data_IF_485417382497
#
_entry.id   IF_485417382497
#
_cell.length_a   1.000
_cell.length_b   1.000
_cell.length_c   1.000
_cell.angle_alpha   90.00
_cell.angle_beta   90.00
_cell.angle_gamma   90.00
#
_symmetry.space_group_name_H-M   'P 1'
#
loop_
_entity.id
_entity.type
_entity.pdbx_description
1 polymer ?
#
# COMPACT_ATOMS: atom_id res chain seq x y z
N UNK A 1 6.44 19.36 12.04
CA UNK A 1 5.78 19.12 12.92
C UNK A 1 4.86 17.63 11.75
N UNK A 2 4.77 16.34 11.61
CA UNK A 2 3.82 15.81 11.41
C UNK A 2 2.73 15.69 11.68
N UNK A 3 2.05 15.80 10.57
CA UNK A 3 0.19 15.87 9.94
C UNK A 3 -0.73 15.19 9.84
N UNK A 4 0.46 14.19 9.00
CA UNK A 4 -0.07 13.27 7.97
C UNK A 4 0.70 12.12 8.06
N UNK A 5 -0.40 10.77 7.82
CA UNK A 5 0.82 9.58 7.97
C UNK A 5 0.28 8.81 6.77
N UNK A 6 1.18 8.35 6.25
CA UNK A 6 0.65 7.62 4.54
C UNK A 6 1.15 6.56 4.82
N UNK A 7 0.13 5.58 4.73
CA UNK A 7 0.37 4.07 4.59
C UNK A 7 0.38 3.13 3.61
N UNK A 8 1.54 2.03 3.30
CA UNK A 8 1.34 1.06 2.71
C UNK A 8 -0.15 0.06 2.71
N UNK A 9 -0.33 -0.35 1.37
CA UNK A 9 -1.21 -1.43 1.56
C UNK A 9 -0.92 -2.92 1.95
N UNK A 10 -0.28 -3.72 0.86
CA UNK A 10 0.56 -4.50 0.58
C UNK A 10 1.78 -4.81 1.69
N UNK A 11 1.97 -5.54 3.10
CA UNK A 11 2.69 -5.72 3.66
C UNK A 11 2.81 -4.83 5.01
N UNK A 12 1.98 -4.43 5.19
CA UNK A 12 1.88 -3.34 6.30
C UNK A 12 -0.16 -3.31 6.53
N UNK A 13 -0.93 -3.42 5.56
CA UNK A 13 -2.53 -3.54 6.15
C UNK A 13 -2.96 -4.61 5.34
N UNK A 14 -2.23 -5.69 4.33
CA UNK A 14 -2.73 -6.88 4.12
C UNK A 14 -1.45 -7.42 3.71
N UNK A 15 -1.69 -8.96 4.28
CA UNK A 15 -0.62 -9.82 3.30
C UNK A 15 -0.61 -9.29 1.83
N UNK A 16 0.67 -9.45 1.26
CA UNK A 16 0.99 -9.25 -0.10
C UNK A 16 0.88 -10.71 -0.93
N UNK A 17 -0.26 -10.94 -1.70
CA UNK A 17 -0.81 -11.84 -1.99
C UNK A 17 -0.26 -12.43 -2.98
N UNK A 18 0.37 -11.53 -3.72
CA UNK A 18 1.01 -11.49 -4.87
C UNK A 18 2.33 -12.14 -4.31
N UNK A 19 2.88 -11.91 -3.64
CA UNK A 19 4.40 -12.28 -3.28
C UNK A 19 4.03 -14.06 -2.82
N UNK A 20 3.25 -13.71 -2.23
CA UNK A 20 2.86 -15.37 -1.42
C UNK A 20 2.42 -16.23 -2.86
N UNK A 21 1.54 -15.96 -3.56
CA UNK A 21 1.65 -16.77 -4.89
C UNK A 21 2.41 -17.01 -5.91
N UNK A 22 3.50 -15.54 -5.77
CA UNK A 22 4.86 -16.19 -6.89
C UNK A 22 5.34 -17.12 -6.27
N UNK A 23 5.77 -17.15 -4.99
CA UNK A 23 6.55 -17.76 -4.39
C UNK A 23 6.40 -19.43 -4.95
N UNK A 24 5.28 -20.27 -5.28
CA UNK A 24 5.16 -20.89 -5.65
C UNK A 24 5.75 -21.32 -7.15
N UNK A 25 5.91 -20.56 -7.92
CA UNK A 25 6.57 -20.13 -9.04
C UNK A 25 8.07 -19.62 -9.07
N UNK A 26 9.17 -20.46 -8.58
CA UNK A 26 10.27 -19.37 -8.48
C UNK A 26 11.08 -19.39 -10.15
N UNK A 27 10.93 -20.35 -10.99
CA UNK A 27 10.96 -20.36 -12.29
C UNK A 27 10.83 -19.17 -13.39
N UNK A 28 9.42 -18.98 -12.72
CA UNK A 28 8.59 -17.43 -13.41
C UNK A 28 8.93 -16.62 -12.49
N UNK A 29 9.57 -16.56 -11.99
CA UNK A 29 9.48 -14.72 -10.71
C UNK A 29 9.52 -13.44 -11.49
N UNK A 30 10.81 -13.16 -12.71
CA UNK A 30 10.87 -12.33 -13.26
C UNK A 30 9.72 -12.05 -14.47
N UNK A 31 9.10 -12.97 -15.05
CA UNK A 31 7.86 -12.76 -16.15
C UNK A 31 6.69 -12.82 -14.65
N UNK A 32 6.43 -13.38 -14.21
CA UNK A 32 5.44 -12.53 -13.04
C UNK A 32 5.15 -11.23 -12.67
N UNK A 33 6.62 -11.01 -12.19
CA UNK A 33 7.22 -9.60 -11.47
C UNK A 33 6.71 -8.29 -12.64
N UNK A 34 6.80 -8.74 -13.69
CA UNK A 34 7.18 -8.04 -14.95
C UNK A 34 5.71 -7.51 -15.19
N UNK A 35 4.89 -8.96 -15.58
CA UNK A 35 3.40 -8.76 -15.34
C UNK A 35 2.25 -7.67 -14.56
N UNK A 36 3.34 -8.23 -13.05
CA UNK A 36 3.29 -6.85 -12.11
C UNK A 36 2.81 -5.45 -12.43
N UNK A 37 3.91 -5.15 -12.55
CA UNK A 37 4.59 -3.77 -12.92
C UNK A 37 3.53 -3.03 -14.19
N UNK A 38 3.12 -3.94 -15.24
CA UNK A 38 1.96 -3.78 -15.85
C UNK A 38 0.82 -3.23 -15.19
N UNK A 39 0.37 -4.27 -14.29
CA UNK A 39 -0.52 -3.93 -13.69
C UNK A 39 -0.56 -2.81 -13.08
N UNK A 40 0.32 -2.74 -11.85
CA UNK A 40 0.64 -1.59 -10.84
C UNK A 40 0.64 -0.14 -11.60
N UNK A 41 1.36 0.00 -12.79
CA UNK A 41 1.12 1.29 -13.59
C UNK A 41 -0.38 1.51 -14.70
N UNK A 42 -1.05 0.94 -14.40
CA UNK A 42 -2.75 0.54 -15.12
C UNK A 42 -2.32 0.31 -16.45
N UNK A 43 -1.25 -0.88 -17.49
CA UNK A 43 -1.33 -0.49 -18.16
C UNK A 43 -2.71 -1.59 -18.82
N UNK A 44 -2.47 -2.69 -17.69
CA UNK A 44 -3.69 -3.88 -17.61
C UNK A 44 -4.46 -3.98 -16.76
N UNK A 45 -5.36 -4.46 -17.06
CA UNK A 45 -6.72 -4.40 -15.90
C UNK A 45 -6.52 -5.54 -15.14
N UNK A 46 -7.37 -5.67 -14.44
CA UNK A 46 -7.67 -7.20 -13.30
C UNK A 46 -7.86 -8.27 -13.95
N UNK A 47 -8.84 -8.37 -14.87
CA UNK A 47 -9.06 -9.41 -15.29
C UNK A 47 -8.26 -9.88 -16.64
N UNK A 48 -7.61 -9.26 -17.04
CA UNK A 48 -6.28 -9.60 -18.10
C UNK A 48 -5.00 -9.67 -17.24
N UNK A 49 -4.93 -9.31 -15.60
CA UNK A 49 -3.75 -9.68 -15.13
C UNK A 49 -4.22 -10.91 -14.48
N UNK A 50 -5.18 -11.37 -14.45
CA UNK A 50 -5.64 -13.27 -13.84
C UNK A 50 -5.15 -13.85 -15.04
N UNK A 51 -5.85 -13.45 -16.50
CA UNK A 51 -5.70 -14.13 -17.66
C UNK A 51 -4.06 -14.52 -17.20
N UNK A 52 -3.48 -13.47 -17.75
CA UNK A 52 -1.93 -13.17 -17.99
C UNK A 52 -1.38 -14.14 -16.89
N UNK A 53 -1.62 -14.57 -15.65
CA UNK A 53 -0.78 -14.77 -14.70
C UNK A 53 -1.29 -16.49 -14.62
N UNK A 54 -2.57 -16.78 -15.61
CA UNK A 54 -2.90 -17.84 -15.27
C UNK A 54 -2.37 -18.76 -16.67
N UNK A 55 -1.98 -17.93 -17.62
CA UNK A 55 -1.33 -18.24 -19.01
C UNK A 55 0.24 -18.67 -18.91
N UNK A 56 0.97 -17.92 -17.88
CA UNK A 56 2.34 -18.05 -17.31
C UNK A 56 2.12 -19.21 -16.40
N UNK A 57 1.73 -19.20 -15.33
CA UNK A 57 2.04 -20.26 -14.44
C UNK A 57 1.31 -22.11 -15.08
N UNK A 58 0.54 -21.69 -16.13
CA UNK A 58 -0.28 -22.76 -16.31
C UNK A 58 -1.77 -23.61 -15.21
N UNK A 59 -2.13 -22.42 -14.82
CA UNK A 59 -3.25 -22.63 -13.35
C UNK A 59 -3.90 -22.09 -14.12
N UNK A 60 -5.45 -22.49 -14.03
CA UNK A 60 -6.82 -21.92 -14.49
C UNK A 60 -7.24 -20.43 -14.10
N UNK A 61 -7.77 -19.61 -14.96
CA UNK A 61 -8.33 -18.32 -14.08
C UNK A 61 -8.96 -18.71 -12.88
N UNK A 62 -9.59 -19.42 -12.63
CA UNK A 62 -10.35 -19.90 -11.31
C UNK A 62 -9.54 -19.81 -10.63
N UNK A 63 -8.86 -20.53 -10.11
CA UNK A 63 -7.57 -21.30 -9.50
C UNK A 63 -6.88 -20.42 -8.88
N UNK A 64 -6.47 -19.40 -10.00
CA UNK A 64 -5.52 -18.49 -9.48
C UNK A 64 -6.17 -17.08 -9.18
N UNK A 65 -7.28 -17.04 -9.83
CA UNK A 65 -8.09 -15.78 -8.89
C UNK A 65 -8.66 -16.29 -6.66
N UNK A 66 -8.78 -17.81 -6.91
CA UNK A 66 -9.01 -18.48 -5.73
C UNK A 66 -8.09 -18.13 -4.76
N UNK A 67 -6.63 -18.68 -5.74
CA UNK A 67 -5.36 -18.44 -4.86
C UNK A 67 -5.49 -17.23 -4.27
N UNK A 68 -5.44 -16.19 -4.81
CA UNK A 68 -4.89 -14.56 -4.68
C UNK A 68 -5.93 -14.09 -3.53
N UNK A 69 -7.33 -14.81 -3.37
CA UNK A 69 -8.10 -14.53 -2.92
C UNK A 69 -8.47 -15.20 -1.49
N UNK A 70 -7.72 -16.58 -1.34
CA UNK A 70 -7.07 -16.83 0.04
C UNK A 70 -6.17 -16.12 0.63
N UNK A 71 -5.24 -15.45 0.37
CA UNK A 71 -4.03 -14.68 0.40
C UNK A 71 -4.48 -13.49 1.03
N UNK A 72 -5.65 -13.22 1.14
CA UNK A 72 -6.02 -11.55 1.61
C UNK A 72 -6.66 -11.57 2.87
N UNK A 73 -5.32 -11.34 4.07
CA UNK A 73 -5.17 -11.53 5.21
C UNK A 73 -5.08 -10.19 5.26
N UNK A 74 -5.96 -9.40 6.17
CA UNK A 74 -6.12 -8.00 6.85
C UNK A 74 -5.36 -8.06 8.39
N UNK A 75 -4.78 -6.99 8.35
CA UNK A 75 -3.84 -6.68 9.43
C UNK A 75 -4.81 -5.64 10.42
N UNK A 76 -6.11 -6.97 11.19
CA UNK A 76 -6.81 -5.87 12.48
C UNK A 76 -6.58 -5.33 13.58
N UNK A 77 -5.45 -5.75 13.86
CA UNK A 77 -4.70 -4.77 15.00
C UNK A 77 -4.29 -3.48 14.55
N UNK A 78 -3.69 -3.07 13.28
CA UNK A 78 -3.57 -2.24 12.71
C UNK A 78 -4.45 -1.38 12.27
N UNK A 79 -5.61 -1.76 11.21
CA UNK A 79 -6.72 -0.71 11.53
C UNK A 79 -7.70 -0.52 12.49
N UNK A 80 -7.25 -1.38 13.21
CA UNK A 80 -8.14 -0.97 14.78
C UNK A 80 -7.51 0.47 15.66
N UNK A 81 -6.36 0.26 15.56
CA UNK A 81 -5.34 1.31 16.02
C UNK A 81 -5.47 2.45 14.93
N UNK A 82 -5.59 2.23 13.50
CA UNK A 82 -5.61 3.44 13.07
C UNK A 82 -6.98 4.47 13.28
N UNK A 83 -8.16 3.48 13.22
CA UNK A 83 -9.54 3.86 13.43
C UNK A 83 -8.89 5.12 15.36
N UNK A 84 -8.95 4.11 16.13
CA UNK A 84 -9.65 4.76 17.65
C UNK A 84 -8.07 5.54 17.95
N UNK A 85 -6.98 5.25 17.60
CA UNK A 85 -5.96 6.31 18.20
C UNK A 85 -5.14 7.00 17.40
N UNK A 86 -5.14 7.14 15.90
CA UNK A 86 -4.82 7.75 15.45
C UNK A 86 -5.54 8.75 14.12
N UNK A 87 -6.54 8.32 13.74
CA UNK A 87 -7.43 9.29 12.89
C UNK A 87 -7.88 10.39 13.58
N UNK A 88 -8.57 10.31 15.24
CA UNK A 88 -8.34 11.51 15.72
C UNK A 88 -7.15 12.81 15.82
N UNK A 89 -6.46 12.28 15.37
CA UNK A 89 -5.15 13.39 15.79
C UNK A 89 -4.12 13.82 14.41
N UNK A 90 -4.62 12.81 12.99
CA UNK A 90 -3.38 12.75 11.81
C UNK A 90 -4.80 12.43 10.97
N UNK A 91 -4.31 13.30 9.88
CA UNK A 91 -4.98 13.02 8.24
C UNK A 91 -4.24 11.62 8.07
N UNK A 92 -4.67 10.89 7.32
CA UNK A 92 -4.86 9.33 7.09
C UNK A 92 -4.46 8.96 5.37
N UNK A 93 -3.70 8.46 4.70
CA UNK A 93 -3.58 8.51 3.20
C UNK A 93 -3.42 7.11 2.94
N UNK A 94 -3.97 6.38 2.25
CA UNK A 94 -3.80 5.35 2.02
C UNK A 94 -3.01 5.31 0.06
N UNK A 95 -1.54 4.78 0.17
CA UNK A 95 -0.95 4.69 -1.04
C UNK A 95 -0.12 3.64 -1.12
N UNK A 96 -0.96 2.84 -2.29
CA UNK A 96 -0.27 1.53 -2.70
C UNK A 96 0.19 1.59 -4.35
N UNK A 97 0.80 0.87 -4.60
CA UNK A 97 1.15 0.20 -5.84
C UNK A 97 0.02 -0.97 -5.90
N UNK A 98 -0.83 -0.63 -6.90
CA UNK A 98 -1.63 -1.35 -7.06
C UNK A 98 -2.63 -1.20 -8.40
N UNK A 99 -3.11 -2.41 -9.24
CA UNK A 99 -3.46 -2.08 -10.31
C UNK A 99 -5.23 -1.40 -10.55
N UNK A 100 -5.73 -1.23 -11.66
CA UNK A 100 -7.28 -0.68 -11.38
C UNK A 100 -7.90 -1.75 -11.03
N UNK A 101 -8.95 -1.78 -10.73
CA UNK A 101 -10.25 -2.62 -10.35
C UNK A 101 -9.58 -3.29 -9.13
N UNK A 102 -8.34 -3.18 -8.32
CA UNK A 102 -8.15 -4.15 -7.03
C UNK A 102 -8.98 -3.62 -5.44
N UNK A 103 -8.61 -2.71 -5.27
CA UNK A 103 -8.80 -1.61 -4.22
C UNK A 103 -10.35 -2.87 -3.58
N UNK A 104 -11.19 -2.88 -4.74
CA UNK A 104 -12.95 -3.07 -3.87
C UNK A 104 -12.49 -4.62 -3.49
N UNK A 105 -11.34 -5.49 -3.93
CA UNK A 105 -11.27 -6.89 -3.33
C UNK A 105 -10.57 -6.84 -1.84
N UNK A 106 -10.06 -5.78 -1.36
CA UNK A 106 -9.80 -5.36 -0.10
C UNK A 106 -10.90 -4.56 0.84
N UNK A 107 -11.00 -3.66 0.53
CA UNK A 107 -12.03 -2.56 1.17
C UNK A 107 -13.78 -2.01 0.54
N UNK A 108 -14.49 -2.10 1.12
CA UNK A 108 -15.58 -1.71 0.28
C UNK A 108 -15.18 -0.35 0.53
N UNK A 109 -16.32 0.89 0.01
CA UNK A 109 -16.48 2.22 0.07
C UNK A 109 -16.69 2.79 0.93
N UNK A 110 -16.99 2.60 1.57
CA UNK A 110 -17.31 2.69 3.38
C UNK A 110 -16.52 2.36 4.45
N UNK A 111 -15.55 1.25 4.30
CA UNK A 111 -13.73 1.04 4.75
C UNK A 111 -13.17 2.40 4.34
N UNK A 112 -13.09 2.41 3.38
CA UNK A 112 -11.94 3.45 2.73
C UNK A 112 -12.24 4.89 2.97
N UNK A 113 -13.57 4.85 3.17
CA UNK A 113 -13.41 6.64 3.83
C UNK A 113 -13.78 6.62 5.24
N UNK A 114 -14.20 5.88 6.06
CA UNK A 114 -14.09 5.56 7.18
C UNK A 114 -12.22 5.28 7.71
N UNK A 115 -11.57 4.96 6.93
CA UNK A 115 -10.01 4.99 7.55
C UNK A 115 -9.41 5.91 6.94
N UNK A 116 -9.40 6.29 5.70
CA UNK A 116 -8.67 7.25 4.94
C UNK A 116 -9.54 8.58 4.78
N UNK A 117 -8.08 9.47 4.45
CA UNK A 117 -8.69 10.69 3.79
C UNK A 117 -8.78 10.62 2.86
N UNK A 118 -7.87 10.10 1.68
CA UNK A 118 -6.75 10.30 0.65
C UNK A 118 -6.67 8.55 0.75
N UNK A 119 -7.23 8.29 -0.67
CA UNK A 119 -6.43 6.82 -1.65
C UNK A 119 -6.10 7.38 -2.77
N UNK A 120 -4.24 7.51 -2.62
CA UNK A 120 -3.71 7.28 -3.63
C UNK A 120 -3.54 5.59 -4.62
N UNK A 121 -3.51 4.97 -5.67
CA UNK A 121 -3.56 4.48 -6.06
C UNK A 121 -2.73 4.12 -7.48
N UNK A 122 -1.69 3.23 -7.50
CA UNK A 122 -0.20 3.43 -8.76
C UNK A 122 -1.05 3.30 -9.93
N UNK A 123 -2.27 2.72 -10.07
CA UNK A 123 -2.82 2.36 -11.40
C UNK A 123 -3.60 3.33 -11.98
N UNK A 124 -4.26 4.22 -11.26
CA UNK A 124 -5.33 5.33 -11.33
C UNK A 124 -4.20 6.96 -11.69
N UNK A 125 -3.07 6.64 -11.29
CA UNK A 125 -2.04 7.59 -11.30
C UNK A 125 -0.80 7.54 -12.65
N UNK A 126 -0.70 6.41 -13.11
CA UNK A 126 0.31 6.35 -13.70
C UNK A 126 1.53 5.85 -13.46
N UNK A 127 1.63 6.07 -12.37
CA UNK A 127 2.88 6.09 -11.66
C UNK A 127 3.30 5.71 -10.34
N UNK A 128 4.12 5.04 -10.11
CA UNK A 128 4.29 3.79 -9.28
C UNK A 128 5.14 4.20 -8.24
N UNK A 129 5.29 3.60 -6.72
CA UNK A 129 6.29 3.81 -5.54
C UNK A 129 7.70 3.00 -5.94
N UNK A 130 8.80 3.48 -6.25
CA UNK A 130 9.54 4.65 -5.33
C UNK A 130 9.57 6.15 -5.84
N UNK A 131 8.42 6.06 -7.06
CA UNK A 131 9.25 7.47 -7.52
C UNK A 131 8.43 8.56 -6.91
N UNK A 132 9.28 9.49 -6.63
CA UNK A 132 9.13 10.72 -5.79
C UNK A 132 7.45 11.30 -6.08
N UNK A 133 7.17 11.48 -7.21
CA UNK A 133 5.77 12.41 -7.64
C UNK A 133 4.76 11.52 -7.27
N UNK A 134 4.88 10.19 -6.73
CA UNK A 134 3.63 9.91 -6.10
C UNK A 134 3.36 10.26 -4.91
N UNK A 135 4.32 9.83 -4.23
CA UNK A 135 4.22 10.45 -2.77
C UNK A 135 3.86 11.88 -2.53
N UNK A 136 4.31 12.96 -3.18
CA UNK A 136 4.70 14.41 -3.50
C UNK A 136 2.89 14.71 -3.77
N UNK A 137 2.09 13.63 -4.66
CA UNK A 137 0.97 14.04 -4.87
C UNK A 137 0.16 13.47 -4.13
N UNK A 138 0.25 12.27 -2.63
CA UNK A 138 -0.33 12.08 -1.67
C UNK A 138 -0.82 13.26 -0.46
N UNK A 139 0.69 13.58 -0.46
CA UNK A 139 1.04 15.12 0.59
C UNK A 139 -0.16 15.95 0.03
N UNK A 140 0.06 16.21 -1.19
CA UNK A 140 -0.86 17.52 -1.78
C UNK A 140 -2.39 17.49 -1.94
N UNK A 141 -2.91 15.77 -1.42
CA UNK A 141 -4.16 15.36 -1.71
C UNK A 141 -5.21 15.55 -0.24
N UNK A 142 -3.67 15.26 0.72
CA UNK A 142 -3.69 15.48 1.85
C UNK A 142 -4.29 16.74 2.52
N UNK A 143 -3.53 17.85 1.71
CA UNK A 143 -3.66 19.05 1.89
C UNK A 143 -2.60 19.80 2.70
N UNK A 144 -1.54 18.67 2.51
CA UNK A 144 -0.03 19.07 3.68
C UNK A 144 1.29 19.14 2.43
N UNK A 145 2.13 19.48 3.39
CA UNK A 145 3.61 19.17 2.59
C UNK A 145 4.33 17.93 2.63
N UNK A 146 5.22 17.69 2.04
CA UNK A 146 5.73 16.54 2.14
C UNK A 146 6.63 16.21 4.12
N UNK A 147 6.97 17.21 4.27
CA UNK A 147 7.92 17.34 5.43
C UNK A 147 6.39 17.46 6.88
N UNK A 148 5.62 17.63 6.77
CA UNK A 148 4.70 17.32 7.17
C UNK A 148 4.10 15.62 7.40
N UNK A 149 4.49 14.71 6.37
CA UNK A 149 3.92 13.50 6.08
C UNK A 149 5.09 12.62 6.95
N UNK A 150 4.38 11.49 7.17
CA UNK A 150 4.84 10.15 7.45
C UNK A 150 4.94 9.56 6.63
N UNK A 151 5.52 8.78 5.60
CA UNK A 151 5.49 7.03 5.06
C UNK A 151 5.37 6.56 5.86
N UNK A 152 4.89 4.92 5.48
CA UNK A 152 4.83 3.39 6.20
C UNK A 152 4.78 2.95 5.37
N UNK A 153 5.85 2.10 5.11
CA UNK A 153 5.98 0.76 4.10
C UNK A 153 7.08 -0.17 4.58
N UNK A 154 6.23 -1.64 4.10
CA UNK A 154 7.52 -2.73 3.71
C UNK A 154 8.80 -2.81 3.15
N UNK A 155 8.90 -1.67 2.40
CA UNK A 155 9.95 -1.83 1.45
C UNK A 155 10.97 -0.90 1.42
N UNK A 156 12.15 -0.67 1.62
CA UNK A 156 13.43 -0.07 1.70
C UNK A 156 13.19 1.09 0.92
N UNK A 157 13.64 0.69 -0.71
CA UNK A 157 13.08 1.11 -1.74
C UNK A 157 12.33 2.34 -1.63
N UNK A 158 10.89 2.16 -1.36
CA UNK A 158 9.59 2.76 -1.34
C UNK A 158 9.41 3.73 -0.07
N UNK A 159 10.38 3.98 0.94
CA UNK A 159 11.09 4.69 1.92
C UNK A 159 12.08 5.65 1.51
N UNK A 160 13.04 5.05 0.59
CA UNK A 160 13.90 6.13 -0.01
C UNK A 160 13.39 6.96 -0.62
N UNK A 161 12.28 6.48 -1.62
CA UNK A 161 11.60 7.18 -2.47
C UNK A 161 11.04 8.39 -1.76
N UNK A 162 9.93 8.25 -0.57
CA UNK A 162 9.79 9.08 -0.01
C UNK A 162 10.31 10.07 0.74
N UNK A 163 11.28 9.59 1.56
CA UNK A 163 12.37 10.25 1.84
C UNK A 163 13.25 11.64 0.41
N UNK A 164 13.08 10.69 -0.23
CA UNK A 164 13.58 11.81 -1.89
C UNK A 164 12.32 12.55 -2.16
N UNK A 165 11.17 12.59 -1.86
CA UNK A 165 10.02 13.62 -2.11
C UNK A 165 9.88 14.62 -0.60
N UNK A 166 10.68 14.42 0.11
CA UNK A 166 11.27 15.23 1.51
C UNK A 166 9.93 14.60 2.55
N UNK A 167 9.28 13.48 2.80
CA UNK A 167 8.98 13.09 3.58
C UNK A 167 9.54 12.47 4.69
N UNK A 168 9.15 12.12 5.90
CA UNK A 168 9.98 11.10 6.87
C UNK A 168 9.62 9.67 6.40
N UNK A 169 10.64 8.91 6.60
CA UNK A 169 9.59 7.49 5.81
C UNK A 169 10.26 6.32 7.11
N UNK A 170 9.23 5.54 7.32
CA UNK A 170 9.41 4.41 8.67
C UNK A 170 9.13 2.98 7.82
N UNK A 171 10.48 2.37 7.98
CA UNK A 171 10.47 1.18 7.07
C UNK A 171 9.00 0.16 8.41
N UNK A 172 8.08 -0.24 7.93
CA UNK A 172 7.73 -1.50 8.53
C UNK A 172 7.76 -3.06 8.74
N UNK A 173 7.96 -3.38 10.21
CA UNK A 173 8.90 -4.65 10.34
C UNK A 173 7.68 -5.29 11.12
N UNK A 174 7.19 -4.40 11.83
CA UNK A 174 6.36 -5.14 13.15
C UNK A 174 4.82 -4.01 13.28
N UNK A 175 4.22 -4.50 13.62
CA UNK A 175 3.04 -3.20 14.57
C UNK A 175 3.29 -2.59 15.50
N UNK A 176 4.44 -3.38 16.32
CA UNK A 176 5.01 -2.59 17.80
C UNK A 176 6.11 -1.78 17.37
N UNK A 177 6.87 -1.86 16.26
CA UNK A 177 8.07 -1.06 15.75
C UNK A 177 6.78 0.09 15.21
N UNK A 178 5.88 -0.01 14.33
CA UNK A 178 5.12 1.15 13.78
C UNK A 178 4.57 2.39 14.96
N UNK A 179 4.27 1.19 16.14
CA UNK A 179 3.41 2.02 17.17
C UNK A 179 4.34 2.76 18.03
N UNK A 180 5.48 2.47 18.09
CA UNK A 180 6.71 3.25 18.90
C UNK A 180 7.27 4.31 17.71
N UNK A 181 7.30 4.57 16.84
CA UNK A 181 7.85 5.18 15.41
C UNK A 181 6.61 6.24 15.37
N UNK A 182 5.30 6.03 15.23
CA UNK A 182 3.89 7.44 15.67
C UNK A 182 3.97 7.40 16.66
N UNK A 183 4.43 6.83 18.01
CA UNK A 183 4.65 7.56 19.42
C UNK A 183 5.32 8.49 19.16
N UNK A 184 6.48 8.21 18.78
CA UNK A 184 7.68 9.61 18.73
C UNK A 184 7.28 10.21 17.93
N UNK A 185 6.94 10.87 16.98
CA UNK A 185 6.20 11.76 16.33
C UNK A 185 4.99 12.38 17.25
N UNK A 186 4.12 11.94 17.66
CA UNK A 186 3.20 11.97 18.16
C UNK A 186 3.55 12.85 19.58
N UNK A 187 4.64 12.59 20.49
CA UNK A 187 5.22 12.72 21.45
C UNK A 187 5.48 14.32 21.09
N UNK A 188 6.42 15.03 19.73
CA UNK A 188 6.43 16.04 19.48
C UNK A 188 5.80 16.97 19.54
N UNK A 189 4.27 16.65 19.59
CA UNK A 189 2.74 17.19 19.42
C UNK A 189 2.29 17.60 20.76
N UNK A 190 2.54 16.72 21.81
CA UNK A 190 2.20 16.71 23.24
C UNK A 190 0.61 16.06 23.17
N UNK A 191 0.40 14.69 21.87
CA UNK A 191 -0.96 14.71 21.80
C UNK A 191 -1.21 13.42 22.45
N UNK A 192 -0.29 12.36 22.71
CA UNK A 192 -0.52 10.54 23.08
C UNK A 192 0.73 9.99 24.07
#
# INVERSE_FOLDING_TARGET
MIRGIILDCFGVLYVDASKVYFANFPKLHDELYDLNKLSDHGFIGKDDYITSVAKITGVSEAETADAFQKEYVINDEIIDWLKRDIKPHFKIALLSNIGRGWIQDFFDEHQLHDLFDVVVLSGEEGVTKPNPIIFERAAERLGLEPYECLMVDDRQDNVEGAQTAGMQGVLFVSNHQLKEAVRAVAAEKEIL
#
